data_IF_228056545971
#
_entry.id   IF_228056545971
#
_cell.length_a   1.000
_cell.length_b   1.000
_cell.length_c   1.000
_cell.angle_alpha   90.00
_cell.angle_beta   90.00
_cell.angle_gamma   90.00
#
_symmetry.space_group_name_H-M   'P 1'
#
loop_
_entity.id
_entity.type
_entity.pdbx_description
1 polymer ?
#
# COMPACT_ATOMS: atom_id res chain seq x y z
N UNK A 1 -8.69 2.41 8.91
CA UNK A 1 -7.75 1.62 9.05
C UNK A 1 -7.61 0.38 7.43
N UNK A 2 -5.95 0.65 7.43
CA UNK A 2 -5.74 -0.03 5.90
C UNK A 2 -5.29 -1.19 6.08
N UNK A 3 -5.57 -2.41 5.35
CA UNK A 3 -5.18 -3.45 5.05
C UNK A 3 -5.29 -3.90 3.97
N UNK A 4 -4.39 -4.72 3.97
CA UNK A 4 -4.27 -5.71 2.75
C UNK A 4 -5.70 -7.14 2.13
N UNK A 5 -6.14 -7.27 1.90
CA UNK A 5 -7.31 -8.50 1.54
C UNK A 5 -6.87 -9.36 0.17
N UNK A 6 -6.93 -10.41 0.98
CA UNK A 6 -6.31 -11.66 0.25
C UNK A 6 -7.66 -12.48 0.14
N UNK A 7 -8.23 -13.35 -1.36
CA UNK A 7 -9.38 -14.06 -1.03
C UNK A 7 -9.22 -15.11 -1.46
N UNK A 8 -9.58 -16.33 -0.47
CA UNK A 8 -9.15 -17.58 -0.80
C UNK A 8 -10.65 -18.85 -1.06
N UNK A 9 -10.26 -19.30 -2.11
CA UNK A 9 -11.41 -20.12 -2.73
C UNK A 9 -12.22 -21.22 -1.62
N UNK A 10 -11.15 -21.57 -0.54
CA UNK A 10 -11.16 -22.42 0.22
C UNK A 10 -10.95 -22.39 1.62
N UNK A 11 -11.36 -22.89 2.67
CA UNK A 11 -10.64 -22.49 3.96
C UNK A 11 -9.01 -22.85 3.97
N UNK A 12 -8.34 -22.19 4.68
CA UNK A 12 -7.04 -22.29 4.67
C UNK A 12 -6.35 -21.54 5.73
N UNK A 13 -5.15 -22.44 6.22
CA UNK A 13 -4.24 -21.90 7.20
C UNK A 13 -3.03 -21.56 6.09
N UNK A 14 -2.08 -20.83 7.09
CA UNK A 14 -0.76 -20.56 6.53
C UNK A 14 -0.53 -19.67 7.58
N UNK A 15 1.03 -19.08 6.60
CA UNK A 15 1.79 -17.90 7.22
C UNK A 15 1.77 -16.51 6.43
N UNK A 16 1.82 -15.55 6.84
CA UNK A 16 2.31 -14.63 5.78
C UNK A 16 3.61 -13.81 6.80
N UNK A 17 4.26 -13.35 5.81
CA UNK A 17 5.53 -12.46 6.16
C UNK A 17 5.12 -10.84 5.49
N UNK A 18 5.93 -10.04 6.13
CA UNK A 18 6.11 -8.68 5.36
C UNK A 18 7.30 -8.30 5.99
N UNK A 19 8.00 -7.84 4.34
CA UNK A 19 9.31 -7.74 4.87
C UNK A 19 9.65 -5.65 3.82
N UNK A 20 10.27 -5.24 4.87
CA UNK A 20 10.52 -4.08 4.66
C UNK A 20 11.87 -3.96 3.32
N UNK A 21 11.62 -2.98 1.99
CA UNK A 21 12.35 -3.06 0.79
C UNK A 21 13.27 -1.61 0.79
N UNK A 22 13.62 -1.48 2.24
CA UNK A 22 14.73 -0.42 2.65
C UNK A 22 15.60 -0.76 2.46
N UNK A 23 16.80 0.15 1.80
CA UNK A 23 18.21 -0.36 2.15
C UNK A 23 18.40 0.05 3.73
N UNK A 24 18.46 1.05 4.38
CA UNK A 24 18.65 0.96 5.88
C UNK A 24 17.46 0.26 6.51
N UNK A 25 16.83 -0.48 6.88
CA UNK A 25 15.70 -1.32 7.64
C UNK A 25 15.47 -2.57 6.95
N UNK A 26 15.62 -3.81 7.93
CA UNK A 26 15.64 -4.78 7.70
C UNK A 26 14.23 -4.81 8.41
N UNK A 27 13.38 -4.91 8.39
CA UNK A 27 11.83 -4.91 9.11
C UNK A 27 11.36 -6.06 8.50
N UNK A 28 10.82 -7.06 9.55
CA UNK A 28 10.26 -8.32 9.03
C UNK A 28 9.02 -8.37 9.96
N UNK A 29 7.73 -8.86 9.71
CA UNK A 29 6.83 -9.10 10.35
C UNK A 29 6.29 -10.67 10.05
N UNK A 30 6.15 -11.45 10.73
CA UNK A 30 5.62 -12.55 10.60
C UNK A 30 4.16 -12.95 11.30
N UNK A 31 2.92 -13.60 10.20
CA UNK A 31 2.55 -14.33 11.63
C UNK A 31 1.62 -14.93 10.68
N UNK A 32 1.42 -16.17 11.68
CA UNK A 32 0.25 -17.41 11.32
C UNK A 32 -1.29 -17.11 11.38
N UNK A 33 -1.90 -17.51 10.24
CA UNK A 33 -3.14 -17.36 9.66
C UNK A 33 -3.96 -18.60 9.66
N UNK A 34 -5.41 -18.34 9.85
CA UNK A 34 -6.68 -19.06 9.79
C UNK A 34 -7.35 -18.59 9.07
N UNK A 35 -7.71 -19.09 7.70
CA UNK A 35 -9.29 -18.69 7.36
C UNK A 35 -10.35 -19.51 6.86
N UNK A 36 -11.54 -19.47 7.43
CA UNK A 36 -12.48 -20.38 7.56
C UNK A 36 -13.34 -20.53 6.77
N UNK A 37 -14.93 -19.81 6.84
CA UNK A 37 -15.91 -19.48 6.01
C UNK A 37 -16.00 -18.37 4.74
N UNK A 38 -15.31 -17.60 5.24
CA UNK A 38 -15.14 -16.19 4.40
C UNK A 38 -14.39 -15.85 3.84
N UNK A 39 -13.40 -16.63 3.15
CA UNK A 39 -11.94 -17.01 2.33
C UNK A 39 -11.05 -15.06 2.44
N UNK A 40 -11.56 -14.61 3.30
CA UNK A 40 -10.74 -13.52 4.02
C UNK A 40 -9.78 -13.37 4.93
N UNK A 41 -8.52 -13.38 4.57
CA UNK A 41 -7.61 -13.06 5.11
C UNK A 41 -7.49 -11.56 4.86
N UNK A 42 -7.57 -10.42 6.44
CA UNK A 42 -7.08 -9.53 6.29
C UNK A 42 -5.72 -9.08 7.35
N UNK A 43 -5.03 -8.19 6.29
CA UNK A 43 -3.78 -8.19 6.83
C UNK A 43 -3.37 -7.05 7.47
N UNK A 44 -3.38 -5.98 8.45
CA UNK A 44 -3.11 -5.34 8.62
C UNK A 44 -1.86 -4.42 8.43
N UNK A 45 -1.69 -3.14 8.02
CA UNK A 45 -0.75 -2.09 7.84
C UNK A 45 -0.38 -1.28 8.09
N UNK A 46 -1.21 -1.27 9.79
CA UNK A 46 -0.80 0.24 10.91
C UNK A 46 0.80 0.03 11.13
N UNK A 47 1.03 -0.78 11.84
CA UNK A 47 2.54 -0.97 12.25
C UNK A 47 3.55 -1.09 11.30
N UNK A 48 3.28 -0.66 9.54
CA UNK A 48 4.35 -0.39 8.86
C UNK A 48 4.54 0.98 8.37
N UNK A 49 6.07 1.10 8.56
CA UNK A 49 6.48 2.43 8.09
C UNK A 49 6.26 2.95 6.52
N UNK A 50 6.39 4.12 6.46
CA UNK A 50 6.13 4.71 5.26
C UNK A 50 7.47 4.17 4.43
N UNK A 51 7.11 3.00 3.24
CA UNK A 51 8.05 2.88 2.28
C UNK A 51 7.76 1.70 1.38
N UNK A 52 8.47 0.92 0.86
CA UNK A 52 9.03 -0.17 0.00
C UNK A 52 8.48 -1.42 0.50
N UNK A 53 7.52 -2.67 0.45
CA UNK A 53 7.38 -3.48 1.43
C UNK A 53 6.61 -4.57 0.06
N UNK A 54 7.24 -6.06 0.74
CA UNK A 54 6.97 -7.28 0.12
C UNK A 54 6.48 -8.01 1.39
N UNK A 55 4.99 -8.54 0.54
CA UNK A 55 4.29 -9.83 1.24
C UNK A 55 4.10 -10.56 0.94
N UNK A 56 4.93 -12.04 1.37
CA UNK A 56 4.95 -13.43 0.98
C UNK A 56 3.87 -14.25 2.07
N UNK A 57 2.89 -14.46 1.32
CA UNK A 57 2.04 -15.29 2.14
C UNK A 57 2.22 -16.98 1.32
N UNK A 58 2.43 -17.94 2.39
CA UNK A 58 2.91 -19.25 1.93
C UNK A 58 1.74 -20.36 3.09
N UNK A 59 0.64 -20.84 2.59
CA UNK A 59 -0.29 -21.59 2.81
C UNK A 59 -0.27 -23.23 2.57
N UNK A 60 -0.78 -24.15 3.54
CA UNK A 60 -1.21 -25.32 2.59
C UNK A 60 -2.57 -25.29 2.18
N UNK A 61 -3.49 -26.49 1.37
CA UNK A 61 -4.53 -27.08 1.25
C UNK A 61 -4.20 -28.35 0.56
N UNK A 62 -5.22 -29.36 1.32
CA UNK A 62 -4.75 -30.62 0.55
C UNK A 62 -3.33 -31.37 0.75
N UNK A 63 -2.30 -30.63 1.62
CA UNK A 63 -1.18 -31.38 1.51
C UNK A 63 -0.46 -30.70 0.78
N UNK A 64 -1.24 -29.75 -0.04
CA UNK A 64 -0.21 -29.21 -1.20
C UNK A 64 -0.07 -27.50 -0.48
N UNK A 65 1.62 -27.39 -0.25
CA UNK A 65 1.91 -26.17 -0.44
C UNK A 65 1.95 -24.56 -1.74
N UNK A 66 1.45 -23.74 -1.14
CA UNK A 66 1.22 -22.42 -2.21
C UNK A 66 1.90 -21.48 -1.65
N UNK A 67 2.22 -20.50 -2.28
CA UNK A 67 3.13 -19.53 -2.09
C UNK A 67 2.70 -18.04 -3.31
N UNK A 68 2.48 -17.48 -2.57
CA UNK A 68 2.43 -15.96 -3.25
C UNK A 68 2.98 -14.44 -2.61
N UNK A 69 3.80 -14.13 -3.58
CA UNK A 69 4.42 -12.96 -3.33
C UNK A 69 3.87 -11.42 -4.04
N UNK A 70 3.88 -10.12 -3.42
CA UNK A 70 3.56 -9.06 -3.75
C UNK A 70 4.41 -7.75 -3.57
N UNK A 71 4.82 -7.01 -3.84
CA UNK A 71 4.95 -5.67 -3.74
C UNK A 71 4.52 -4.82 -3.79
N UNK A 72 4.41 -3.63 -2.73
CA UNK A 72 3.55 -2.75 -2.58
C UNK A 72 3.78 -1.29 -1.77
N UNK A 73 3.46 -0.43 -1.91
CA UNK A 73 3.68 1.03 -1.62
C UNK A 73 3.23 1.21 -0.29
N UNK A 74 3.86 1.49 1.12
CA UNK A 74 2.57 2.36 2.19
C UNK A 74 3.57 3.65 1.68
N UNK A 75 1.92 4.33 1.49
CA UNK A 75 2.90 6.33 1.47
C UNK A 75 2.35 7.11 2.47
N UNK A 76 2.46 7.76 3.14
CA UNK A 76 2.09 8.99 4.16
C UNK A 76 0.97 9.51 3.79
N UNK A 77 0.13 9.35 4.59
CA UNK A 77 -0.91 10.09 5.08
C UNK A 77 -0.36 11.30 5.05
N UNK A 78 0.14 11.88 4.15
CA UNK A 78 0.53 13.33 4.06
C UNK A 78 -1.11 14.21 4.52
N UNK A 79 -1.12 14.94 5.11
CA UNK A 79 -2.26 15.77 5.38
C UNK A 79 -1.81 16.89 4.36
N UNK A 80 -2.85 16.69 3.69
CA UNK A 80 -3.10 18.17 2.23
C UNK A 80 -4.42 19.06 3.11
N UNK A 81 -4.13 19.24 4.01
CA UNK A 81 -4.92 20.26 4.65
C UNK A 81 -3.82 21.76 4.79
N UNK A 82 -4.30 22.34 3.98
CA UNK A 82 -3.67 23.87 4.32
C UNK A 82 -2.62 24.42 3.58
N UNK A 83 -2.42 24.34 2.12
CA UNK A 83 -1.81 25.39 1.36
C UNK A 83 -2.89 25.43 0.55
N UNK A 84 -4.33 25.98 0.60
CA UNK A 84 -5.18 26.99 0.31
C UNK A 84 -5.14 28.40 0.50
N UNK A 85 -4.32 29.37 0.42
CA UNK A 85 -4.20 30.26 0.19
C UNK A 85 -2.69 30.72 -0.27
N UNK A 86 -2.62 31.52 -1.37
CA UNK A 86 -1.73 31.73 -1.77
C UNK A 86 -1.63 31.06 -3.80
N UNK A 87 -2.98 30.93 -4.44
CA UNK A 87 -3.01 30.49 -5.66
C UNK A 87 -3.73 31.83 -6.47
N UNK A 88 -3.25 32.69 -6.42
CA UNK A 88 -4.44 34.14 -7.24
C UNK A 88 -2.81 34.96 -7.82
N UNK A 89 -2.18 34.40 -8.75
CA UNK A 89 -1.61 35.14 -9.87
C UNK A 89 -1.78 34.06 -10.79
N UNK A 90 -2.63 34.21 -11.48
CA UNK A 90 -2.67 33.60 -13.07
C UNK A 90 -1.98 34.49 -13.91
N UNK A 91 -0.74 33.67 -14.32
CA UNK A 91 -0.11 33.84 -15.16
C UNK A 91 -1.43 34.58 -16.54
N UNK A 92 -1.17 35.46 -17.22
CA UNK A 92 -1.97 35.63 -18.26
C UNK A 92 -0.76 36.11 -19.09
N UNK A 93 0.02 36.03 -19.73
CA UNK A 93 0.94 36.29 -20.53
C UNK A 93 -0.15 36.00 -22.07
N UNK A 94 -0.68 36.92 -22.73
CA UNK A 94 -0.92 37.18 -23.93
C UNK A 94 -0.32 38.82 -24.74
N UNK A 95 0.76 38.80 -25.30
CA UNK A 95 1.36 39.40 -26.41
C UNK A 95 0.47 39.63 -27.06
N UNK A 96 0.13 41.20 -27.45
CA UNK A 96 -1.04 41.78 -28.52
C UNK A 96 -0.72 42.93 -28.59
N UNK A 97 0.32 43.54 -29.53
CA UNK A 97 0.39 45.29 -29.60
C UNK A 97 -0.34 45.43 -30.66
N UNK A 98 -0.94 46.70 -30.26
CA UNK A 98 -1.74 47.75 -31.30
C UNK A 98 -1.36 49.01 -31.01
N UNK A 99 -0.99 50.07 -32.12
CA UNK A 99 -0.74 51.37 -31.73
C UNK A 99 -2.32 51.91 -31.93
N UNK A 100 -2.50 53.30 -31.01
CA UNK A 100 -2.74 54.63 -31.37
C UNK A 100 -2.30 55.93 -30.54
N UNK A 101 -2.18 57.00 -31.11
CA UNK A 101 -2.29 58.41 -30.61
C UNK A 101 -2.94 59.36 -32.05
#
# INVERSE_FOLDING_TARGET
MKHLHFNFQSPTKGTYTITSYSETSDESYQADFEVQQNGILKVPLESLDEGQWEIVIRWEISGKQFERRRKFSVLAERNLFHANKYASACLNEKKGQLFHH
#
